data_IF_326110167163
#
_entry.id   IF_326110167163
#
_cell.length_a   1.000
_cell.length_b   1.000
_cell.length_c   1.000
_cell.angle_alpha   90.00
_cell.angle_beta   90.00
_cell.angle_gamma   90.00
#
_symmetry.space_group_name_H-M   'P 1'
#
loop_
_entity.id
_entity.type
_entity.pdbx_description
1 polymer ?
#
# COMPACT_ATOMS: atom_id res chain seq x y z
N UNK A 1 57.14 -9.19 57.83
CA UNK A 1 56.38 -8.32 57.29
C UNK A 1 56.51 -8.73 55.57
N UNK A 2 55.37 -9.96 55.17
CA UNK A 2 55.15 -10.78 53.99
C UNK A 2 54.70 -10.27 53.13
N UNK A 3 55.64 -9.79 51.94
CA UNK A 3 55.04 -9.01 51.08
C UNK A 3 54.48 -10.53 49.71
N UNK A 4 53.09 -10.38 49.35
CA UNK A 4 52.64 -11.31 48.20
C UNK A 4 52.45 -10.67 47.14
N UNK A 5 53.71 -11.26 45.90
CA UNK A 5 52.99 -10.87 44.59
C UNK A 5 52.01 -11.88 44.29
N UNK A 6 51.07 -10.59 43.36
CA UNK A 6 49.68 -10.89 42.82
C UNK A 6 50.12 -11.49 41.56
N UNK A 7 50.04 -12.46 40.40
CA UNK A 7 50.36 -12.49 39.19
C UNK A 7 48.48 -12.10 38.60
N UNK A 8 48.37 -11.09 37.85
CA UNK A 8 47.30 -10.65 37.10
C UNK A 8 46.92 -11.63 35.54
N UNK A 9 46.13 -12.46 35.40
CA UNK A 9 45.99 -13.36 34.00
C UNK A 9 44.60 -12.30 33.14
N UNK A 10 45.05 -12.30 32.09
CA UNK A 10 43.83 -11.26 31.37
C UNK A 10 43.12 -12.19 30.79
N UNK A 11 41.24 -11.60 31.28
CA UNK A 11 40.69 -12.51 31.08
C UNK A 11 39.92 -11.70 29.43
N UNK A 12 40.09 -13.08 28.28
CA UNK A 12 39.45 -12.65 27.16
C UNK A 12 38.28 -12.85 26.35
N UNK A 13 37.05 -12.04 26.60
CA UNK A 13 35.70 -11.91 26.15
C UNK A 13 35.67 -12.11 25.19
N UNK A 14 35.45 -13.01 24.50
CA UNK A 14 35.15 -12.81 23.04
C UNK A 14 32.96 -12.46 23.10
N UNK A 15 32.54 -11.91 22.25
CA UNK A 15 31.20 -11.30 22.01
C UNK A 15 31.17 -12.08 20.49
N UNK A 16 30.36 -13.29 20.86
CA UNK A 16 29.72 -13.49 19.52
C UNK A 16 28.25 -12.58 19.12
N UNK A 17 28.50 -12.48 17.85
CA UNK A 17 27.49 -11.33 17.49
C UNK A 17 26.86 -12.18 16.21
N UNK A 18 25.09 -12.26 16.59
CA UNK A 18 24.37 -13.14 15.95
C UNK A 18 23.67 -12.66 14.93
N UNK A 19 23.44 -13.93 13.95
CA UNK A 19 22.47 -13.39 12.76
C UNK A 19 21.36 -14.55 12.68
N UNK A 20 20.38 -13.98 13.84
CA UNK A 20 19.06 -14.86 13.48
C UNK A 20 17.97 -13.75 12.02
N UNK A 21 18.57 -14.33 10.54
CA UNK A 21 17.69 -13.96 9.27
C UNK A 21 16.19 -14.34 10.08
N UNK A 22 15.28 -13.70 10.23
CA UNK A 22 13.87 -13.21 10.06
C UNK A 22 13.53 -13.26 8.73
N UNK A 23 13.45 -14.62 8.09
CA UNK A 23 12.26 -14.37 7.14
C UNK A 23 10.60 -14.43 7.33
N UNK A 24 10.58 -13.01 7.11
CA UNK A 24 8.95 -12.54 7.16
C UNK A 24 7.88 -13.41 6.03
N UNK A 25 7.36 -14.21 6.36
CA UNK A 25 6.35 -14.96 5.70
C UNK A 25 5.42 -14.09 5.42
N UNK A 26 5.15 -14.07 4.01
CA UNK A 26 4.15 -13.43 3.27
C UNK A 26 3.00 -13.79 3.87
N UNK A 27 2.00 -12.79 4.39
CA UNK A 27 1.12 -12.97 5.01
C UNK A 27 -0.08 -13.14 3.90
N UNK A 28 -0.87 -14.43 4.73
CA UNK A 28 -2.24 -15.24 3.46
C UNK A 28 -2.81 -14.05 3.04
N UNK A 29 -2.99 -14.19 1.59
CA UNK A 29 -3.93 -13.90 0.80
C UNK A 29 -5.47 -13.74 1.32
N UNK A 30 -5.70 -12.33 2.15
CA UNK A 30 -7.42 -12.82 2.85
C UNK A 30 -8.22 -12.68 2.01
N UNK A 31 -9.13 -13.73 2.30
CA UNK A 31 -10.49 -14.36 1.64
C UNK A 31 -11.55 -12.98 1.68
N UNK A 32 -11.66 -12.66 0.77
CA UNK A 32 -12.01 -11.76 0.70
C UNK A 32 -13.69 -11.97 1.09
N UNK A 33 -15.07 -11.68 1.89
CA UNK A 33 -16.17 -11.91 1.92
C UNK A 33 -17.11 -11.16 1.16
N UNK A 34 -16.67 -9.87 0.36
CA UNK A 34 -17.16 -9.09 -0.72
C UNK A 34 -17.88 -10.20 -1.67
N UNK A 35 -18.64 -9.70 -2.29
CA UNK A 35 -19.37 -10.19 -4.11
C UNK A 35 -18.84 -9.34 -4.74
N UNK A 36 -18.15 -10.07 -5.78
CA UNK A 36 -17.51 -9.16 -7.22
C UNK A 36 -18.15 -8.16 -7.54
N UNK A 37 -19.58 -7.81 -7.04
CA UNK A 37 -20.26 -6.72 -7.54
C UNK A 37 -20.23 -5.38 -5.98
N UNK A 38 -20.40 -6.00 -5.29
CA UNK A 38 -19.91 -4.94 -4.36
C UNK A 38 -18.45 -4.18 -4.66
N UNK A 39 -17.27 -5.32 -4.69
CA UNK A 39 -16.11 -4.63 -5.23
C UNK A 39 -16.58 -4.11 -6.41
N UNK A 40 -17.06 -4.31 -7.49
CA UNK A 40 -16.89 -3.42 -8.61
C UNK A 40 -17.89 -2.04 -8.17
N UNK A 41 -18.85 -2.36 -7.64
CA UNK A 41 -19.46 -0.68 -7.04
C UNK A 41 -18.25 0.15 -6.56
N UNK A 42 -17.49 -0.27 -5.39
CA UNK A 42 -16.86 0.62 -4.85
C UNK A 42 -15.39 0.98 -5.56
N UNK A 43 -14.65 -0.33 -6.41
CA UNK A 43 -14.02 0.17 -7.59
C UNK A 43 -14.18 1.66 -8.47
N UNK A 44 -15.20 1.34 -8.89
CA UNK A 44 -16.44 2.18 -9.86
C UNK A 44 -16.68 3.59 -9.14
N UNK A 45 -16.94 3.63 -7.97
CA UNK A 45 -16.80 5.23 -7.38
C UNK A 45 -15.24 5.74 -6.86
N UNK A 46 -14.55 4.48 -6.85
CA UNK A 46 -12.98 4.94 -6.53
C UNK A 46 -12.14 5.48 -7.35
N UNK A 47 -12.71 4.91 -8.82
CA UNK A 47 -12.18 5.30 -10.01
C UNK A 47 -12.82 6.86 -10.72
N UNK A 48 -14.07 6.85 -10.19
CA UNK A 48 -15.13 8.11 -10.66
C UNK A 48 -14.01 9.24 -9.57
N UNK A 49 -13.83 9.02 -8.38
CA UNK A 49 -13.50 10.34 -7.16
C UNK A 49 -12.10 10.29 -8.16
N UNK A 50 -10.69 9.33 -8.18
CA UNK A 50 -9.82 9.69 -9.02
C UNK A 50 -9.76 10.53 -9.97
N UNK A 51 -10.20 10.35 -11.15
CA UNK A 51 -10.80 11.05 -12.74
C UNK A 51 -11.35 12.42 -12.12
N UNK A 52 -12.17 12.92 -11.16
CA UNK A 52 -12.58 13.84 -10.44
C UNK A 52 -11.27 14.75 -9.72
N UNK A 53 -10.31 14.36 -9.91
CA UNK A 53 -8.81 14.81 -8.98
C UNK A 53 -9.53 14.62 -7.74
N UNK A 54 -9.86 13.64 -6.69
CA UNK A 54 -10.01 13.97 -5.38
C UNK A 54 -9.79 12.39 -5.18
N UNK A 55 -8.50 11.84 -4.54
CA UNK A 55 -7.82 10.78 -4.67
C UNK A 55 -8.13 10.11 -2.90
N UNK A 56 -8.60 9.09 -3.79
CA UNK A 56 -9.89 7.71 -2.87
C UNK A 56 -8.77 7.04 -2.35
N UNK A 57 -7.46 6.98 -2.03
CA UNK A 57 -6.25 6.21 -1.68
C UNK A 57 -6.05 5.49 -3.02
N UNK A 58 -5.79 4.17 -2.59
CA UNK A 58 -5.48 2.69 -3.24
C UNK A 58 -7.14 2.65 -3.71
N UNK A 59 -7.25 1.93 -5.35
CA UNK A 59 -8.52 1.21 -6.17
C UNK A 59 -8.53 -0.39 -5.69
N UNK A 60 -8.64 -0.26 -4.30
CA UNK A 60 -8.64 -2.21 -3.94
C UNK A 60 -10.51 -2.11 -3.49
N UNK A 61 -11.05 -1.93 -4.09
CA UNK A 61 -13.06 -2.30 -3.93
C UNK A 61 -13.41 -1.72 -2.53
N UNK A 62 -12.55 -1.11 -1.73
CA UNK A 62 -12.62 -0.46 -0.15
C UNK A 62 -13.50 0.55 -0.58
N UNK A 63 -14.41 0.78 0.49
CA UNK A 63 -15.08 2.40 1.12
C UNK A 63 -14.19 2.22 2.02
N UNK A 64 -12.92 2.56 1.95
CA UNK A 64 -11.94 2.96 3.47
C UNK A 64 -12.00 4.70 3.59
N UNK A 65 -11.25 5.16 4.63
CA UNK A 65 -11.18 6.54 4.93
C UNK A 65 -10.61 7.71 3.79
N UNK A 66 -9.87 7.00 3.38
CA UNK A 66 -9.38 8.01 1.89
C UNK A 66 -10.77 8.03 1.15
N UNK A 67 -11.44 6.63 0.68
CA UNK A 67 -12.35 7.04 -0.42
C UNK A 67 -13.90 7.52 0.31
N UNK A 68 -14.05 7.60 1.69
CA UNK A 68 -14.78 8.50 2.22
C UNK A 68 -14.68 10.16 1.96
N UNK A 69 -13.57 10.10 2.61
CA UNK A 69 -12.71 11.92 2.76
C UNK A 69 -13.14 11.98 1.52
N UNK A 70 -12.51 11.77 0.57
CA UNK A 70 -12.83 11.89 -1.45
C UNK A 70 -13.80 12.26 -1.56
N UNK A 71 -14.97 11.59 -1.38
CA UNK A 71 -16.43 11.51 -1.42
C UNK A 71 -17.04 13.00 -0.55
N UNK A 72 -16.60 12.94 0.36
CA UNK A 72 -17.38 14.27 1.26
C UNK A 72 -16.76 15.85 0.76
N UNK A 73 -15.18 15.83 0.02
CA UNK A 73 -14.59 16.96 -0.40
C UNK A 73 -15.46 17.18 -1.80
N UNK A 74 -15.89 16.06 -2.88
CA UNK A 74 -15.76 16.11 -3.77
C UNK A 74 -17.73 16.50 -3.61
N UNK A 75 -18.13 16.02 -2.37
CA UNK A 75 -19.83 16.73 -2.64
C UNK A 75 -19.37 18.34 -2.27
N UNK A 76 -18.78 18.87 -0.84
CA UNK A 76 -18.56 19.81 -0.47
C UNK A 76 -18.22 20.72 -2.00
N UNK A 77 -17.08 20.40 -2.90
CA UNK A 77 -17.08 21.20 -3.97
C UNK A 77 -17.94 21.66 -4.97
N UNK A 78 -18.90 20.74 -4.69
CA UNK A 78 -20.30 21.02 -5.47
C UNK A 78 -21.27 21.71 -4.56
N UNK A 79 -21.11 22.07 -3.18
CA UNK A 79 -22.08 22.82 -2.47
C UNK A 79 -23.08 21.89 -1.80
N UNK A 80 -22.68 21.07 -2.21
CA UNK A 80 -23.94 19.92 -1.21
C UNK A 80 -23.09 19.51 -0.08
N UNK A 81 -24.24 19.03 1.02
CA UNK A 81 -23.89 18.96 2.10
C UNK A 81 -23.19 17.82 2.34
N UNK A 82 -21.59 17.74 3.12
CA UNK A 82 -20.87 16.45 3.45
C UNK A 82 -21.94 15.10 4.30
N UNK A 83 -21.67 14.08 3.55
CA UNK A 83 -22.14 13.04 5.02
C UNK A 83 -21.09 12.82 5.63
N UNK A 84 -21.60 12.64 6.96
CA UNK A 84 -20.82 12.24 7.99
C UNK A 84 -20.28 11.06 7.75
N UNK A 85 -18.97 10.98 8.00
CA UNK A 85 -18.26 9.88 7.72
C UNK A 85 -18.56 9.11 8.82
N UNK A 86 -18.75 7.75 8.01
CA UNK A 86 -19.49 6.77 8.82
C UNK A 86 -18.32 5.99 9.31
N UNK A 87 -18.36 4.56 9.58
CA UNK A 87 -17.19 3.94 10.66
C UNK A 87 -16.25 3.91 9.70
N UNK A 88 -14.85 4.39 9.97
CA UNK A 88 -14.05 3.76 8.93
C UNK A 88 -13.72 2.41 8.47
N UNK A 89 -13.72 1.86 9.71
CA UNK A 89 -13.18 0.16 9.36
C UNK A 89 -14.42 -0.59 8.77
N UNK A 90 -15.29 -0.11 8.40
CA UNK A 90 -16.74 -0.61 7.66
C UNK A 90 -16.66 -0.54 6.13
N UNK A 91 -17.16 -1.64 5.37
CA UNK A 91 -17.05 -1.42 3.81
C UNK A 91 -19.22 -1.01 3.65
N UNK A 92 -19.10 -0.38 4.43
CA UNK A 92 -20.58 0.08 4.05
C UNK A 92 -20.74 0.67 3.05
N UNK A 93 -21.64 0.82 2.29
CA UNK A 93 -21.47 1.32 0.78
C UNK A 93 -22.08 2.74 0.92
N UNK A 94 -21.57 3.79 0.69
CA UNK A 94 -21.68 5.63 1.10
C UNK A 94 -22.81 6.05 -0.17
N UNK A 95 -23.44 6.90 0.58
CA UNK A 95 -24.63 7.63 -0.70
C UNK A 95 -23.94 8.33 -1.97
N UNK A 96 -24.26 7.36 -3.09
CA UNK A 96 -23.71 7.58 -4.10
C UNK A 96 -24.53 8.08 -5.03
N UNK A 97 -25.71 8.98 -4.69
CA UNK A 97 -26.70 9.25 -5.28
C UNK A 97 -25.92 10.69 -6.01
N UNK A 98 -26.84 11.25 -7.11
CA UNK A 98 -26.46 12.09 -8.19
C UNK A 98 -24.51 12.00 -8.86
N UNK A 99 -24.05 11.03 -8.48
CA UNK A 99 -22.90 10.98 -9.35
C UNK A 99 -23.65 9.88 -10.59
N UNK A 100 -22.30 10.26 -11.42
CA UNK A 100 -22.89 9.29 -13.21
C UNK A 100 -21.73 8.55 -12.93
N UNK A 101 -21.72 7.70 -12.36
CA UNK A 101 -21.21 6.40 -11.76
C UNK A 101 -21.04 5.59 -13.32
N UNK A 102 -22.16 5.44 -14.17
CA UNK A 102 -22.15 4.31 -15.66
C UNK A 102 -21.24 4.97 -16.33
N UNK A 103 -20.92 6.36 -16.29
CA UNK A 103 -19.75 6.72 -17.50
C UNK A 103 -18.37 5.59 -17.33
N UNK A 104 -18.49 5.42 -15.77
CA UNK A 104 -16.60 4.26 -15.53
C UNK A 104 -17.23 2.72 -15.88
N UNK A 105 -16.85 2.19 -17.27
CA UNK A 105 -17.28 1.23 -17.85
C UNK A 105 -16.03 1.02 -19.21
N UNK A 106 -15.16 -0.11 -19.09
CA UNK A 106 -15.02 -0.94 -18.17
C UNK A 106 -14.20 -0.53 -17.16
N UNK A 107 -14.99 -0.80 -15.49
CA UNK A 107 -14.30 -1.20 -13.81
C UNK A 107 -13.06 -1.78 -14.37
N UNK A 108 -12.81 -2.78 -14.91
CA UNK A 108 -11.81 -3.75 -15.01
C UNK A 108 -11.06 -4.25 -16.30
N UNK A 109 -9.94 -4.03 -16.42
CA UNK A 109 -9.02 -4.51 -18.04
C UNK A 109 -7.92 -5.37 -17.80
N UNK A 110 -8.11 -6.22 -18.67
CA UNK A 110 -6.55 -7.31 -18.63
C UNK A 110 -5.72 -6.60 -18.96
N UNK A 111 -4.57 -6.20 -18.44
CA UNK A 111 -3.20 -5.50 -18.70
C UNK A 111 -2.70 -6.86 -18.98
N UNK A 112 -1.60 -6.86 -19.93
CA UNK A 112 -0.63 -7.43 -20.54
C UNK A 112 0.99 -6.69 -20.22
N UNK A 113 2.09 -6.99 -19.25
CA UNK A 113 2.95 -6.98 -18.48
C UNK A 113 3.55 -6.67 -19.83
N UNK A 114 4.61 -5.81 -20.09
CA UNK A 114 4.91 -5.01 -21.11
C UNK A 114 6.44 -5.07 -21.12
N UNK A 115 7.61 -5.16 -21.67
CA UNK A 115 8.89 -4.65 -21.90
C UNK A 115 9.41 -3.84 -20.93
N UNK A 116 8.52 -2.70 -20.91
CA UNK A 116 8.90 -1.24 -20.48
C UNK A 116 8.71 -1.80 -18.57
N UNK A 117 7.49 -2.15 -18.34
CA UNK A 117 7.42 -2.53 -17.02
C UNK A 117 8.17 -3.34 -16.25
N UNK A 118 8.88 -4.34 -16.94
CA UNK A 118 9.77 -4.99 -16.58
C UNK A 118 11.07 -4.41 -16.49
N UNK A 119 11.38 -2.99 -16.98
CA UNK A 119 13.05 -2.80 -17.07
C UNK A 119 12.74 -1.59 -15.18
N UNK A 120 11.36 -1.34 -15.21
CA UNK A 120 11.17 -0.51 -13.72
C UNK A 120 11.45 -1.40 -12.73
N UNK A 121 11.60 -2.95 -12.50
CA UNK A 121 11.79 -3.61 -12.02
C UNK A 121 13.10 -4.33 -11.60
N UNK A 122 13.88 -3.94 -9.90
CA UNK A 122 15.15 -4.73 -9.61
C UNK A 122 15.50 -4.35 -8.27
N UNK A 123 16.42 -4.81 -7.81
CA UNK A 123 17.12 -5.17 -6.48
C UNK A 123 16.94 -3.76 -6.04
N UNK A 124 16.12 -3.68 -5.06
CA UNK A 124 15.95 -2.51 -3.87
C UNK A 124 16.90 -2.50 -2.48
N UNK A 125 17.86 -2.12 -2.29
CA UNK A 125 18.56 -2.14 -1.03
C UNK A 125 18.16 -1.32 0.07
N UNK A 126 17.83 -2.52 1.43
CA UNK A 126 17.20 -1.70 2.42
C UNK A 126 17.88 -0.77 2.92
N UNK A 127 19.45 -0.27 2.68
CA UNK A 127 19.56 0.80 3.49
C UNK A 127 19.31 2.35 2.29
N UNK A 128 18.72 3.06 3.36
CA UNK A 128 18.25 4.25 2.77
C UNK A 128 19.61 5.22 2.49
N UNK A 129 21.08 4.96 2.77
CA UNK A 129 22.13 5.39 2.46
C UNK A 129 22.39 4.89 1.11
N UNK A 130 22.17 3.44 0.55
CA UNK A 130 22.22 2.84 -0.67
C UNK A 130 21.42 3.21 -1.69
N UNK A 131 20.29 3.55 -1.23
CA UNK A 131 19.12 3.91 -2.13
C UNK A 131 19.18 5.26 -2.55
N UNK A 132 19.67 6.42 -1.69
CA UNK A 132 20.10 7.72 -1.79
C UNK A 132 21.08 7.83 -3.13
N UNK A 133 21.81 6.86 -3.16
CA UNK A 133 22.88 6.94 -4.71
C UNK A 133 22.17 6.23 -5.71
N UNK A 134 21.25 5.69 -5.87
CA UNK A 134 20.71 4.84 -6.97
C UNK A 134 20.04 6.24 -8.07
N UNK A 135 20.40 5.82 -9.17
CA UNK A 135 19.89 6.83 -10.24
C UNK A 135 17.95 7.28 -9.92
N UNK A 136 17.69 5.61 -9.97
CA UNK A 136 15.81 6.01 -9.37
C UNK A 136 15.70 4.81 -8.70
N UNK A 137 14.60 4.95 -7.96
CA UNK A 137 14.41 2.67 -6.72
C UNK A 137 13.60 2.97 -7.72
N UNK A 138 14.00 1.60 -8.05
CA UNK A 138 12.90 0.32 -8.78
C UNK A 138 12.14 0.06 -7.79
N UNK A 139 11.40 -0.11 -8.32
CA UNK A 139 10.24 -1.52 -8.16
C UNK A 139 10.55 -2.86 -7.27
N UNK A 140 10.45 -3.61 -6.43
CA UNK A 140 10.97 -4.28 -5.64
C UNK A 140 10.17 -5.95 -6.53
N UNK A 141 9.09 -5.87 -7.17
CA UNK A 141 8.37 -6.96 -8.37
C UNK A 141 7.30 -6.50 -9.20
N UNK A 142 7.19 -6.86 -10.11
CA UNK A 142 6.53 -6.68 -11.11
C UNK A 142 4.58 -6.32 -11.00
N UNK A 143 4.40 -7.10 -9.89
CA UNK A 143 3.10 -6.67 -9.27
C UNK A 143 2.96 -4.92 -8.44
N UNK A 144 3.73 -4.85 -7.75
CA UNK A 144 4.19 -3.29 -7.23
C UNK A 144 4.37 -2.49 -8.39
N UNK A 145 5.01 -2.54 -9.53
CA UNK A 145 5.39 -1.61 -10.97
C UNK A 145 4.01 -1.72 -11.45
N UNK A 146 3.30 -2.70 -11.33
CA UNK A 146 1.64 -2.60 -12.43
C UNK A 146 0.58 -2.17 -11.06
N UNK A 147 0.85 -2.32 -9.62
CA UNK A 147 0.30 -1.46 -8.94
C UNK A 147 0.00 -0.21 -8.59
N UNK A 148 1.06 0.15 -8.67
CA UNK A 148 1.62 1.95 -8.83
C UNK A 148 0.96 1.96 -10.19
N UNK A 149 1.48 1.60 -11.00
CA UNK A 149 1.10 2.25 -12.52
C UNK A 149 -0.49 2.83 -12.51
N UNK A 150 -1.73 1.81 -11.99
CA UNK A 150 -2.74 2.05 -11.75
C UNK A 150 -3.36 2.60 -10.54
N UNK A 151 -2.58 2.63 -9.75
CA UNK A 151 -2.57 2.85 -8.41
C UNK A 151 -4.04 1.99 -7.64
N UNK A 152 -3.07 0.43 -7.90
CA UNK A 152 -4.44 -0.36 -7.19
C UNK A 152 -3.01 -1.11 -6.36
N UNK A 153 -4.02 -2.12 -5.48
CA UNK A 153 -2.86 -3.25 -4.83
C UNK A 153 -3.34 -4.14 -4.94
N UNK A 154 -2.51 -5.72 -4.73
CA UNK A 154 -2.45 -6.84 -5.15
C UNK A 154 -2.63 -7.19 -3.52
N UNK A 155 -3.86 -7.81 -3.88
CA UNK A 155 -5.09 -8.79 -2.53
C UNK A 155 -4.40 -9.86 -2.06
#
# INVERSE_FOLDING_TARGET
>A
MDSVTFWTRPIFLATIFSALSSFAEKAPARKDTRSPADIEAATRLQVFLDRANFGPGKLDGFYGDFTRKALALYRESRGEQPETPGNPKSNAAPDVSGLDLATIDPVFITYKVTDADLQNVGEMPEAVAKQAKLKALPYRDILEEVGEKFHSDVD
#
